data_IF_304783031899
#
_entry.id   IF_304783031899
#
_cell.length_a   1.000
_cell.length_b   1.000
_cell.length_c   1.000
_cell.angle_alpha   90.00
_cell.angle_beta   90.00
_cell.angle_gamma   90.00
#
_symmetry.space_group_name_H-M   'P 1'
#
loop_
_entity.id
_entity.type
_entity.pdbx_description
1 polymer ?
#
# COMPACT_ATOMS: atom_id res chain seq x y z
N UNK A 1 5.34 27.26 8.69
CA UNK A 1 5.82 26.16 9.59
C UNK A 1 6.29 24.66 8.24
N UNK A 2 7.32 24.49 8.86
CA UNK A 2 8.62 23.67 7.97
C UNK A 2 7.57 22.83 8.07
N UNK A 3 7.09 21.08 7.27
CA UNK A 3 6.06 20.09 7.02
C UNK A 3 7.06 19.18 8.14
N UNK A 4 8.84 19.42 7.94
CA UNK A 4 10.17 18.58 9.10
C UNK A 4 9.94 18.71 10.51
N UNK A 5 9.20 19.78 10.96
CA UNK A 5 9.16 20.26 12.61
C UNK A 5 7.91 19.22 12.99
N UNK A 6 7.17 19.57 12.20
CA UNK A 6 5.66 18.94 12.56
C UNK A 6 5.94 17.26 12.95
N UNK A 7 6.32 17.05 11.56
CA UNK A 7 6.77 15.56 12.00
C UNK A 7 7.90 14.71 12.88
N UNK A 8 8.51 15.50 13.29
CA UNK A 8 9.65 15.30 14.91
C UNK A 8 8.49 15.45 15.70
N UNK A 9 8.26 16.88 15.87
CA UNK A 9 6.68 16.81 17.19
C UNK A 9 6.31 15.20 17.31
N UNK A 10 5.36 14.73 15.48
CA UNK A 10 4.38 13.95 16.13
C UNK A 10 4.65 12.53 16.49
N UNK A 11 6.35 12.37 15.81
CA UNK A 11 6.96 10.91 15.54
C UNK A 11 7.75 11.04 17.67
N UNK A 12 7.72 11.87 18.10
CA UNK A 12 8.25 12.37 19.38
C UNK A 12 10.35 11.44 19.29
N UNK A 13 10.87 11.53 17.98
CA UNK A 13 12.24 11.22 18.02
C UNK A 13 12.86 12.78 18.38
N UNK A 14 13.65 12.63 19.09
CA UNK A 14 14.65 13.65 19.06
C UNK A 14 15.75 14.18 18.15
N UNK A 15 15.48 13.74 16.85
CA UNK A 15 17.08 13.73 16.35
C UNK A 15 16.52 13.46 14.69
N UNK A 16 16.90 13.86 13.57
CA UNK A 16 16.56 13.38 12.50
C UNK A 16 17.24 12.09 11.96
N UNK A 17 18.42 11.73 12.39
CA UNK A 17 19.43 11.02 12.33
C UNK A 17 18.88 9.52 13.13
N UNK A 18 17.90 9.67 14.40
CA UNK A 18 16.70 8.38 14.99
C UNK A 18 15.92 8.27 14.32
N UNK A 19 15.48 8.93 13.41
CA UNK A 19 13.85 9.05 12.56
C UNK A 19 14.14 8.29 11.38
N UNK A 20 15.80 8.69 10.38
CA UNK A 20 16.33 7.90 9.69
C UNK A 20 16.74 6.59 10.05
N UNK A 21 17.67 6.63 11.19
CA UNK A 21 18.07 5.49 11.51
C UNK A 21 16.52 4.07 11.77
N UNK A 22 15.87 4.39 12.16
CA UNK A 22 14.82 3.52 12.34
C UNK A 22 13.97 3.22 11.77
N UNK A 23 13.65 4.61 10.32
CA UNK A 23 12.84 3.79 9.14
C UNK A 23 13.74 2.82 8.57
N UNK A 24 15.25 3.36 8.56
CA UNK A 24 15.99 2.06 7.60
C UNK A 24 16.06 0.42 8.41
N UNK A 25 16.06 1.01 9.53
CA UNK A 25 16.09 -0.87 10.66
C UNK A 25 14.88 -1.83 10.07
N UNK A 26 13.73 -0.48 9.70
CA UNK A 26 11.95 -1.48 9.78
C UNK A 26 11.93 -1.79 8.02
N UNK A 27 12.73 -1.16 7.17
CA UNK A 27 12.69 -1.40 5.78
C UNK A 27 13.85 -2.66 5.31
N UNK A 28 14.72 -2.78 6.16
CA UNK A 28 16.02 -3.74 6.35
C UNK A 28 15.45 -4.96 6.80
N UNK A 29 14.87 -4.90 8.00
CA UNK A 29 14.19 -6.10 8.86
C UNK A 29 12.83 -7.10 7.69
N UNK A 30 12.27 -6.01 7.55
CA UNK A 30 11.20 -6.46 6.57
C UNK A 30 11.78 -6.92 4.96
N UNK A 31 12.39 -6.41 4.67
CA UNK A 31 13.41 -7.18 3.15
C UNK A 31 14.38 -8.07 3.83
N UNK A 32 14.74 -8.47 4.92
CA UNK A 32 15.65 -9.25 5.20
C UNK A 32 15.14 -10.64 4.97
N UNK A 33 13.74 -10.98 5.59
CA UNK A 33 12.47 -12.05 5.33
C UNK A 33 12.53 -12.88 4.05
N UNK A 34 13.09 -12.16 2.64
CA UNK A 34 13.72 -12.87 1.68
C UNK A 34 12.67 -12.15 0.88
N UNK A 35 12.34 -12.98 -0.57
CA UNK A 35 11.51 -12.19 -1.54
C UNK A 35 9.66 -12.42 -1.40
N UNK A 36 9.60 -11.35 -1.24
CA UNK A 36 8.29 -11.17 -0.83
C UNK A 36 7.15 -10.55 -1.85
N UNK A 37 6.26 -11.74 -2.23
CA UNK A 37 5.24 -11.95 -2.96
C UNK A 37 4.84 -10.35 -2.74
N UNK A 38 3.88 -10.20 -4.13
CA UNK A 38 2.84 -8.66 -3.57
C UNK A 38 2.01 -9.65 -3.12
N UNK A 39 1.29 -8.35 -2.04
CA UNK A 39 -0.31 -8.82 -1.15
C UNK A 39 -0.92 -8.69 -2.23
N UNK A 40 -2.30 -9.44 -2.66
CA UNK A 40 -3.02 -9.76 -3.35
C UNK A 40 -4.34 -8.38 -2.72
N UNK A 41 -4.13 -8.66 -1.09
CA UNK A 41 -4.93 -7.77 -0.58
C UNK A 41 -4.32 -5.82 -1.08
N UNK A 42 -3.51 -5.59 -1.43
CA UNK A 42 -2.96 -4.25 -1.82
C UNK A 42 -2.92 -3.83 -3.44
N UNK A 43 -2.82 -4.94 -3.83
CA UNK A 43 -2.78 -5.28 -5.27
C UNK A 43 -4.12 -4.80 -6.34
N UNK A 44 -5.24 -5.89 -5.57
CA UNK A 44 -6.09 -6.07 -6.32
C UNK A 44 -7.28 -5.00 -5.82
N UNK A 45 -7.25 -4.79 -4.26
CA UNK A 45 -8.26 -3.94 -4.00
C UNK A 45 -8.20 -2.67 -3.87
N UNK A 46 -9.22 -1.91 -3.85
CA UNK A 46 -9.52 0.12 -4.48
C UNK A 46 -9.31 0.06 -2.99
N UNK A 47 -9.41 -0.09 -1.93
CA UNK A 47 -9.30 -0.46 -0.28
C UNK A 47 -9.62 -1.48 0.45
N UNK A 48 -8.35 -1.29 1.75
CA UNK A 48 -8.18 -2.36 2.35
C UNK A 48 -8.20 -1.53 4.15
N UNK A 49 -9.07 -2.41 5.07
CA UNK A 49 -9.13 -1.52 6.35
C UNK A 49 -10.48 -1.82 7.19
N UNK A 50 -10.95 -1.39 8.17
CA UNK A 50 -12.33 -1.81 8.84
C UNK A 50 -13.20 -1.98 8.04
N UNK A 51 -14.50 -2.50 8.45
CA UNK A 51 -15.64 -2.35 7.88
C UNK A 51 -16.70 -1.39 7.38
N UNK A 52 -16.53 -0.36 8.50
CA UNK A 52 -16.92 0.50 8.28
C UNK A 52 -15.98 1.78 7.07
N UNK A 53 -15.01 1.39 7.10
CA UNK A 53 -14.10 2.03 6.44
C UNK A 53 -14.48 1.59 4.85
N UNK A 54 -14.41 0.52 5.09
CA UNK A 54 -14.54 0.07 3.32
C UNK A 54 -16.24 0.00 3.53
N UNK A 55 -17.39 -0.18 3.82
CA UNK A 55 -18.88 0.14 3.46
C UNK A 55 -18.71 2.02 3.14
N UNK A 56 -18.22 2.71 3.71
CA UNK A 56 -18.08 4.56 3.44
C UNK A 56 -17.24 4.53 2.28
N UNK A 57 -16.11 3.94 2.19
CA UNK A 57 -15.49 3.81 0.71
C UNK A 57 -16.46 3.94 -0.62
N UNK A 58 -17.34 2.29 -0.35
CA UNK A 58 -17.99 1.93 -1.14
C UNK A 58 -19.53 2.59 -1.50
N UNK A 59 -19.61 3.60 -0.72
CA UNK A 59 -20.90 4.74 -0.35
C UNK A 59 -20.19 5.66 -1.23
N UNK A 60 -19.00 6.44 -0.63
CA UNK A 60 -18.40 7.39 -1.57
C UNK A 60 -18.33 7.31 -3.39
N UNK A 61 -17.60 6.02 -3.51
CA UNK A 61 -17.65 5.67 -4.99
C UNK A 61 -19.41 5.35 -5.89
N UNK A 62 -19.98 5.38 -4.57
CA UNK A 62 -21.53 5.26 -5.77
C UNK A 62 -21.90 4.10 -6.77
N UNK A 63 -21.90 4.32 -8.10
CA UNK A 63 -22.29 4.05 -9.20
C UNK A 63 -20.36 3.21 -9.74
N UNK A 64 -19.12 4.11 -9.54
CA UNK A 64 -18.05 3.80 -9.65
C UNK A 64 -17.77 2.14 -8.83
N UNK A 65 -18.31 1.68 -7.70
CA UNK A 65 -18.26 0.92 -6.81
C UNK A 65 -18.74 -0.57 -7.34
N UNK A 66 -19.74 -0.19 -8.93
CA UNK A 66 -20.48 -1.10 -9.73
C UNK A 66 -19.75 -2.81 -9.60
N UNK A 67 -19.57 -3.65 -9.55
CA UNK A 67 -18.95 -5.01 -9.61
C UNK A 67 -18.23 -5.29 -8.71
N UNK A 68 -17.96 -4.20 -7.83
CA UNK A 68 -16.85 -4.39 -6.34
C UNK A 68 -17.75 -4.49 -5.15
N UNK A 69 -17.09 -5.88 -4.16
CA UNK A 69 -17.60 -6.51 -3.30
C UNK A 69 -17.00 -6.09 -1.91
N UNK A 70 -17.27 -6.12 -1.16
CA UNK A 70 -17.09 -6.22 0.40
C UNK A 70 -16.15 -7.37 0.45
N UNK A 71 -15.09 -7.91 0.79
CA UNK A 71 -14.39 -9.57 1.22
C UNK A 71 -13.75 -9.33 2.68
N UNK A 72 -14.27 -9.99 3.27
CA UNK A 72 -13.27 -10.40 4.76
C UNK A 72 -11.91 -10.82 4.12
N UNK A 73 -11.10 -10.22 4.97
CA UNK A 73 -9.61 -10.77 4.51
C UNK A 73 -9.12 -11.29 6.39
N UNK A 74 -7.57 -11.83 6.20
CA UNK A 74 -7.49 -12.26 6.81
C UNK A 74 -7.14 -11.00 8.13
N UNK A 75 -6.66 -10.30 8.22
CA UNK A 75 -7.14 -9.30 8.94
C UNK A 75 -7.84 -7.94 8.79
N UNK A 76 -8.06 -7.55 7.68
CA UNK A 76 -8.90 -6.44 7.29
C UNK A 76 -10.24 -6.92 6.54
N UNK A 77 -11.10 -5.62 5.80
CA UNK A 77 -12.23 -5.91 5.08
C UNK A 77 -11.28 -5.16 3.57
N UNK A 78 -11.58 -6.20 2.61
CA UNK A 78 -11.17 -5.39 1.19
C UNK A 78 -12.30 -5.14 0.43
N UNK A 79 -12.74 -3.86 -0.25
CA UNK A 79 -12.67 -3.56 -1.65
C UNK A 79 -12.54 -3.65 -3.04
N UNK A 80 -13.06 -5.32 -3.76
CA UNK A 80 -12.61 -5.16 -5.00
C UNK A 80 -13.50 -6.26 -5.71
N UNK A 81 -13.04 -6.43 -6.86
CA UNK A 81 -14.09 -7.44 -7.57
C UNK A 81 -14.39 -8.53 -7.22
N UNK A 82 -15.56 -8.61 -7.58
CA UNK A 82 -16.02 -10.43 -7.68
C UNK A 82 -15.36 -11.07 -7.57
N UNK A 83 -14.95 -12.42 -7.03
CA UNK A 83 -14.68 -13.21 -7.87
C UNK A 83 -15.50 -14.04 -9.44
N UNK A 84 -15.42 -13.44 -9.99
CA UNK A 84 -15.96 -13.74 -11.23
C UNK A 84 -14.43 -14.31 -11.77
N UNK A 85 -14.31 -15.27 -11.36
CA UNK A 85 -13.14 -16.18 -12.25
C UNK A 85 -11.58 -15.21 -12.60
N UNK A 86 -11.00 -14.52 -11.98
CA UNK A 86 -9.54 -14.06 -12.30
C UNK A 86 -8.32 -15.34 -12.20
N UNK A 87 -8.84 -16.34 -13.36
CA UNK A 87 -8.45 -17.50 -13.57
C UNK A 87 -8.22 -17.58 -14.77
N UNK A 88 -8.56 -17.19 -15.44
CA UNK A 88 -7.99 -17.06 -17.07
C UNK A 88 -7.02 -15.90 -17.01
N UNK A 89 -5.82 -15.98 -17.19
CA UNK A 89 -4.58 -15.61 -18.11
C UNK A 89 -3.95 -14.07 -17.37
N UNK A 90 -3.24 -14.84 -16.31
CA UNK A 90 -2.39 -14.33 -15.94
C UNK A 90 -0.83 -14.53 -15.24
N UNK A 91 -0.84 -15.94 -16.07
CA UNK A 91 0.48 -16.37 -16.21
C UNK A 91 1.27 -16.06 -16.69
N UNK A 92 2.30 -15.38 -16.52
CA UNK A 92 3.26 -14.98 -17.53
C UNK A 92 3.50 -13.71 -18.32
N UNK A 93 1.95 -12.74 -17.96
CA UNK A 93 2.88 -11.22 -18.65
C UNK A 93 2.45 -10.48 -17.69
N UNK A 94 2.46 -10.27 -16.18
CA UNK A 94 2.57 -8.92 -15.70
C UNK A 94 3.81 -9.01 -14.75
N UNK A 95 5.12 -10.35 -15.45
CA UNK A 95 6.92 -10.44 -14.52
C UNK A 95 7.04 -8.94 -15.23
N UNK A 96 6.98 -8.17 -15.62
CA UNK A 96 7.75 -7.03 -16.30
C UNK A 96 7.11 -5.84 -16.35
N UNK A 97 6.10 -5.16 -15.33
CA UNK A 97 6.02 -3.62 -15.79
C UNK A 97 7.14 -3.10 -15.24
N UNK A 98 7.58 -2.78 -16.76
CA UNK A 98 8.90 -2.39 -17.13
C UNK A 98 8.99 -1.08 -16.21
N UNK A 99 10.51 -0.51 -16.58
CA UNK A 99 11.36 0.87 -16.35
C UNK A 99 10.50 2.05 -15.98
N UNK A 100 9.36 1.80 -16.81
CA UNK A 100 8.40 3.29 -17.27
C UNK A 100 7.85 3.72 -15.44
N UNK A 101 7.70 3.23 -14.46
CA UNK A 101 7.57 3.29 -12.72
C UNK A 101 8.27 3.92 -12.30
N UNK A 102 9.38 3.77 -12.75
CA UNK A 102 10.57 4.58 -11.95
C UNK A 102 10.85 5.79 -12.34
N UNK A 103 9.89 6.76 -11.48
CA UNK A 103 9.99 7.84 -11.10
C UNK A 103 11.23 8.14 -10.27
N UNK A 104 12.49 7.78 -10.21
CA UNK A 104 13.77 8.34 -9.34
C UNK A 104 13.06 9.29 -8.36
N UNK A 105 12.48 8.98 -7.14
CA UNK A 105 13.20 10.27 -6.11
C UNK A 105 14.58 10.77 -6.05
N UNK A 106 14.40 11.77 -6.62
CA UNK A 106 15.68 13.05 -6.72
C UNK A 106 15.45 13.67 -5.22
N UNK A 107 16.25 12.59 -4.72
CA UNK A 107 16.59 12.90 -3.14
C UNK A 107 17.80 13.80 -3.15
N UNK A 108 17.38 15.05 -3.70
CA UNK A 108 18.77 16.12 -3.90
C UNK A 108 19.20 16.61 -2.35
N UNK A 109 20.55 15.81 -1.99
CA UNK A 109 21.48 16.15 -1.26
C UNK A 109 22.45 17.17 -1.54
N UNK A 110 22.08 18.07 -1.08
CA UNK A 110 22.61 19.87 -0.22
C UNK A 110 23.08 19.59 1.20
#
# INVERSE_FOLDING_TARGET
MNNYERLKELIGTGSYDQLRNSYKGWIDEYLGGGMKNRQDEWTRSIAVGSRSFIENVKALLGFRAKGRRVIEGSEAYHLREGSAHSGAFFGGENENIGIENIYFLDVNIE
#
